data_IF_178460808056
#
_entry.id   IF_178460808056
#
_cell.length_a   1.000
_cell.length_b   1.000
_cell.length_c   1.000
_cell.angle_alpha   90.00
_cell.angle_beta   90.00
_cell.angle_gamma   90.00
#
_symmetry.space_group_name_H-M   'P 1'
#
loop_
_entity.id
_entity.type
_entity.pdbx_description
1 polymer ?
#
# COMPACT_ATOMS: atom_id res chain seq x y z
N UNK A 1 -16.73 -21.32 -26.14
CA UNK A 1 -16.81 -20.13 -25.14
C UNK A 1 -16.75 -20.49 -24.27
N UNK A 2 -15.36 -20.95 -23.17
CA UNK A 2 -15.54 -21.05 -21.43
C UNK A 2 -15.75 -19.31 -20.86
N UNK A 3 -16.58 -19.57 -20.40
CA UNK A 3 -16.88 -18.42 -19.12
C UNK A 3 -15.34 -18.28 -18.66
N UNK A 4 -15.28 -16.69 -18.79
CA UNK A 4 -14.02 -16.52 -17.77
C UNK A 4 -14.44 -17.01 -16.44
N UNK A 5 -13.57 -17.81 -15.90
CA UNK A 5 -13.65 -17.97 -14.51
C UNK A 5 -13.58 -16.80 -13.74
N UNK A 6 -14.90 -16.35 -13.17
CA UNK A 6 -14.97 -15.20 -12.16
C UNK A 6 -13.79 -15.13 -11.14
N UNK A 7 -12.14 -14.56 -11.26
CA UNK A 7 -11.43 -14.16 -10.43
C UNK A 7 -12.59 -13.89 -8.88
N UNK A 8 -12.13 -14.87 -8.14
CA UNK A 8 -12.47 -14.90 -6.79
C UNK A 8 -12.80 -13.69 -6.23
N UNK A 9 -13.41 -12.51 -5.98
CA UNK A 9 -13.09 -11.50 -4.50
C UNK A 9 -13.09 -12.02 -3.26
N UNK A 10 -12.39 -11.45 -2.78
CA UNK A 10 -12.78 -11.47 -1.23
C UNK A 10 -12.68 -10.18 -0.35
N UNK A 11 -13.37 -9.90 0.53
CA UNK A 11 -13.25 -8.73 1.64
C UNK A 11 -12.00 -8.37 1.73
N UNK A 12 -11.87 -6.98 2.15
CA UNK A 12 -10.31 -6.14 2.40
C UNK A 12 -10.25 -6.92 3.64
N UNK A 13 -11.06 -7.39 4.89
CA UNK A 13 -10.75 -8.06 6.08
C UNK A 13 -10.58 -9.01 5.69
N UNK A 14 -10.82 -10.02 4.96
CA UNK A 14 -10.47 -11.06 4.73
C UNK A 14 -9.13 -11.30 4.38
N UNK A 15 -8.57 -10.60 2.91
CA UNK A 15 -7.49 -10.28 2.70
C UNK A 15 -6.41 -9.70 3.41
N UNK A 16 -6.45 -8.99 4.42
CA UNK A 16 -6.06 -8.48 5.30
C UNK A 16 -5.59 -9.64 6.60
N UNK A 17 -6.61 -10.48 7.07
CA UNK A 17 -6.39 -11.67 8.09
C UNK A 17 -5.30 -12.86 6.86
N UNK A 18 -5.68 -12.57 5.69
CA UNK A 18 -5.29 -13.91 5.31
C UNK A 18 -3.51 -13.55 5.05
N UNK A 19 -3.33 -12.48 4.63
CA UNK A 19 -1.85 -11.96 4.75
C UNK A 19 -1.07 -11.81 6.13
N UNK A 20 -2.22 -11.30 7.47
CA UNK A 20 -1.18 -11.56 8.68
C UNK A 20 -0.85 -13.18 9.05
N UNK A 21 -1.61 -13.93 8.47
CA UNK A 21 -1.67 -15.11 8.74
C UNK A 21 -0.13 -15.57 7.87
N UNK A 22 0.07 -15.08 7.01
CA UNK A 22 1.56 -15.62 5.97
C UNK A 22 2.37 -15.43 6.38
N UNK A 23 3.10 -16.25 7.01
CA UNK A 23 4.42 -16.78 7.39
C UNK A 23 5.88 -16.31 7.06
N UNK A 24 5.68 -16.41 5.42
CA UNK A 24 6.96 -16.01 4.76
C UNK A 24 6.77 -14.27 4.55
N UNK A 25 5.97 -13.58 4.21
CA UNK A 25 5.38 -12.29 4.53
C UNK A 25 5.99 -11.61 5.56
N UNK A 26 5.35 -12.02 7.15
CA UNK A 26 5.40 -11.65 8.01
C UNK A 26 6.54 -12.21 8.55
N UNK A 27 7.43 -12.93 8.51
CA UNK A 27 9.03 -12.94 8.78
C UNK A 27 10.04 -11.91 8.12
N UNK A 28 9.75 -11.79 6.74
CA UNK A 28 10.10 -10.72 5.79
C UNK A 28 10.07 -9.62 6.78
N UNK A 29 8.61 -8.95 7.11
CA UNK A 29 8.94 -7.82 7.75
C UNK A 29 9.17 -7.73 9.17
N UNK A 30 8.96 -8.89 10.14
CA UNK A 30 9.72 -8.78 11.07
C UNK A 30 11.37 -8.53 10.76
N UNK A 31 11.73 -9.46 9.81
CA UNK A 31 13.13 -9.57 10.11
C UNK A 31 13.66 -7.61 9.29
N UNK A 32 13.30 -7.01 8.58
CA UNK A 32 13.20 -5.90 8.13
C UNK A 32 13.51 -4.58 9.15
N UNK A 33 11.74 -4.47 9.99
CA UNK A 33 11.96 -4.01 11.35
C UNK A 33 12.91 -4.45 12.50
N UNK A 34 13.26 -5.46 12.53
CA UNK A 34 14.98 -6.13 13.50
C UNK A 34 16.15 -5.73 12.91
N UNK A 35 16.23 -5.27 11.73
CA UNK A 35 17.52 -4.83 10.90
C UNK A 35 17.94 -3.71 11.27
N UNK A 36 16.72 -2.80 10.93
CA UNK A 36 16.48 -1.03 11.09
C UNK A 36 16.43 -0.85 12.69
N UNK A 37 15.87 -1.34 13.40
CA UNK A 37 15.64 -1.26 14.97
C UNK A 37 16.74 -1.19 15.28
N UNK A 38 17.65 -2.51 15.18
CA UNK A 38 19.48 -2.39 15.99
C UNK A 38 20.44 -2.05 15.23
N UNK A 39 20.01 -0.69 14.21
CA UNK A 39 20.93 0.16 13.71
C UNK A 39 20.29 1.84 14.21
N UNK A 40 19.20 2.05 14.40
CA UNK A 40 18.48 2.98 14.51
C UNK A 40 17.50 3.44 15.49
N UNK A 41 18.66 4.02 16.41
CA UNK A 41 17.71 3.91 18.09
C UNK A 41 16.24 4.61 18.05
N UNK A 42 16.00 4.98 17.18
CA UNK A 42 14.41 6.19 17.34
C UNK A 42 13.33 5.01 16.66
N UNK A 43 14.27 4.20 16.04
CA UNK A 43 13.41 3.16 15.59
C UNK A 43 12.87 2.34 16.54
N UNK A 44 14.08 1.23 17.03
CA UNK A 44 13.96 1.06 18.14
C UNK A 44 13.05 1.39 19.32
N UNK A 45 13.07 2.70 19.46
CA UNK A 45 12.12 3.29 20.36
C UNK A 45 10.68 3.18 19.90
N UNK A 46 10.67 3.87 18.83
CA UNK A 46 9.64 3.99 18.14
C UNK A 46 8.63 2.78 18.13
N UNK A 47 9.10 1.50 17.54
CA UNK A 47 8.43 0.24 18.01
C UNK A 47 7.45 0.04 19.22
N UNK A 48 8.14 0.37 20.05
CA UNK A 48 7.46 0.02 21.68
C UNK A 48 6.16 1.18 21.76
N UNK A 49 6.20 2.34 20.32
CA UNK A 49 5.19 3.07 20.97
C UNK A 49 3.39 2.56 21.38
N UNK A 50 3.10 3.21 22.29
CA UNK A 50 1.90 2.39 22.80
C UNK A 50 0.65 2.73 22.33
N UNK A 51 -0.24 2.08 21.26
CA UNK A 51 -1.44 1.84 20.85
C UNK A 51 -2.92 2.24 21.75
N UNK A 52 -3.79 2.84 21.39
CA UNK A 52 -5.04 2.40 22.17
C UNK A 52 -6.04 2.28 21.34
N UNK A 53 -7.19 1.28 21.02
CA UNK A 53 -8.44 1.79 20.97
C UNK A 53 -9.13 2.75 20.94
N UNK A 54 -9.89 3.50 20.24
CA UNK A 54 -10.60 3.09 19.03
C UNK A 54 -9.96 3.04 17.89
N UNK A 55 -8.99 4.01 17.86
CA UNK A 55 -8.50 4.60 16.38
C UNK A 55 -7.07 3.30 16.03
N UNK A 56 -5.91 2.37 16.99
CA UNK A 56 -5.56 1.46 16.86
C UNK A 56 -6.03 0.51 17.48
N UNK A 57 -6.14 -0.87 16.85
CA UNK A 57 -6.89 -2.20 17.16
C UNK A 57 -6.06 -3.19 16.08
N UNK A 58 -4.30 -2.97 15.55
CA UNK A 58 -3.86 -3.82 15.12
C UNK A 58 -2.68 -4.76 15.66
N UNK A 59 -2.77 -3.93 17.19
CA UNK A 59 -1.43 -4.55 18.54
C UNK A 59 -1.25 -3.75 19.50
N UNK A 60 -0.75 -3.87 20.32
CA UNK A 60 -1.02 -2.72 21.62
C UNK A 60 0.39 -1.75 21.48
N UNK A 61 1.39 -2.06 20.43
CA UNK A 61 2.55 -1.50 20.14
C UNK A 61 2.94 -1.05 18.64
N UNK A 62 3.95 -0.13 18.31
CA UNK A 62 3.77 0.72 17.08
C UNK A 62 4.22 -0.43 16.04
N UNK A 63 5.01 -1.44 16.69
CA UNK A 63 5.90 -2.73 15.87
C UNK A 63 4.25 -3.18 15.12
N UNK A 64 3.28 -3.70 15.51
CA UNK A 64 1.99 -4.18 14.80
C UNK A 64 1.63 -3.25 14.06
N UNK A 65 1.68 -2.61 13.35
CA UNK A 65 1.28 -1.46 13.02
C UNK A 65 1.97 -1.57 11.59
N UNK A 66 3.40 -1.11 11.81
CA UNK A 66 4.26 -1.16 10.69
C UNK A 66 4.50 -2.34 10.14
N UNK A 67 4.68 -3.64 10.88
CA UNK A 67 4.68 -4.91 10.43
C UNK A 67 3.34 -5.01 9.78
N UNK A 68 2.41 -4.95 9.69
CA UNK A 68 1.24 -4.81 8.38
C UNK A 68 1.17 -4.13 7.19
N UNK A 69 2.05 -2.74 7.42
CA UNK A 69 2.26 -2.04 6.19
C UNK A 69 3.39 -2.91 5.45
N UNK A 70 4.09 -3.14 5.95
CA UNK A 70 5.64 -4.19 5.27
C UNK A 70 4.71 -5.15 4.39
N UNK A 71 4.14 -5.93 5.32
CA UNK A 71 3.26 -7.01 4.88
C UNK A 71 2.55 -7.24 3.34
N UNK A 72 1.65 -5.75 3.92
CA UNK A 72 1.10 -5.13 2.34
C UNK A 72 2.25 -5.28 1.60
N UNK A 73 2.86 -3.79 1.79
CA UNK A 73 4.09 -3.63 0.62
C UNK A 73 4.54 -5.25 0.18
N UNK A 74 5.22 -5.81 0.73
CA UNK A 74 5.60 -7.09 0.10
C UNK A 74 4.43 -8.58 -0.74
N UNK A 75 3.17 -8.01 -0.24
CA UNK A 75 1.96 -8.82 -0.83
C UNK A 75 1.61 -8.44 -1.79
N UNK A 76 1.86 -7.20 -2.05
CA UNK A 76 1.62 -6.31 -3.60
C UNK A 76 2.68 -6.60 -4.17
N UNK A 77 4.22 -6.23 -4.06
CA UNK A 77 5.57 -6.59 -4.41
C UNK A 77 5.78 -7.79 -5.69
N UNK A 78 5.15 -9.28 -4.54
CA UNK A 78 5.40 -10.42 -4.89
C UNK A 78 4.00 -10.87 -5.19
N UNK A 79 3.45 -10.34 -5.82
CA UNK A 79 1.76 -10.62 -6.31
C UNK A 79 0.86 -11.66 -5.54
N UNK A 80 0.91 -11.53 -4.39
CA UNK A 80 0.56 -12.47 -2.85
C UNK A 80 -0.70 -11.76 -2.76
N UNK A 81 -1.07 -10.30 -3.42
CA UNK A 81 -2.03 -9.59 -2.98
C UNK A 81 -2.60 -8.34 -4.26
N UNK A 82 -3.88 -8.55 -5.21
CA UNK A 82 -3.71 -7.46 -6.05
C UNK A 82 -4.93 -6.79 -5.26
N UNK A 83 -5.07 -5.33 -5.59
CA UNK A 83 -6.20 -4.79 -5.60
C UNK A 83 -7.74 -4.90 -5.93
N UNK A 84 -7.32 -5.48 -7.04
CA UNK A 84 -8.31 -5.28 -8.06
C UNK A 84 -9.57 -6.82 -7.45
N UNK A 85 -8.80 -7.55 -6.60
CA UNK A 85 -9.43 -9.18 -5.99
C UNK A 85 -9.92 -8.62 -4.33
N UNK A 86 -9.84 -7.60 -4.20
CA UNK A 86 -10.48 -7.01 -3.10
C UNK A 86 -11.77 -6.24 -3.69
N UNK A 87 -13.09 -7.02 -2.95
CA UNK A 87 -14.35 -6.90 -3.18
C UNK A 87 -14.84 -5.60 -2.82
N UNK A 88 -14.53 -4.68 -2.04
CA UNK A 88 -14.78 -2.81 -2.24
C UNK A 88 -13.84 -2.19 -3.17
N UNK A 89 -13.07 -2.89 -3.37
CA UNK A 89 -12.39 -1.79 -4.92
C UNK A 89 -12.95 -2.64 -6.29
N UNK A 90 -13.30 -3.86 -6.58
CA UNK A 90 -13.78 -4.78 -7.29
C UNK A 90 -15.45 -4.06 -7.75
N UNK A 91 -15.79 -3.41 -6.72
CA UNK A 91 -17.18 -2.71 -6.40
C UNK A 91 -17.04 -1.27 -7.60
N UNK A 92 -15.99 -0.45 -7.55
CA UNK A 92 -15.52 0.64 -8.16
C UNK A 92 -15.85 0.44 -9.65
N UNK A 93 -16.74 -0.11 -10.46
CA UNK A 93 -17.34 0.20 -11.67
C UNK A 93 -16.47 1.43 -12.74
N UNK A 94 -15.72 1.33 -13.05
CA UNK A 94 -14.81 2.53 -14.25
C UNK A 94 -13.37 2.68 -13.78
N UNK A 95 -13.14 2.72 -12.33
CA UNK A 95 -11.90 2.97 -11.42
C UNK A 95 -11.01 1.94 -11.72
N UNK A 96 -10.95 0.47 -12.19
CA UNK A 96 -10.26 -0.48 -12.36
C UNK A 96 -8.45 -0.08 -12.73
N UNK A 97 -8.92 0.97 -13.73
CA UNK A 97 -7.14 1.63 -14.36
C UNK A 97 -6.67 1.83 -13.12
N UNK A 98 -7.41 3.16 -12.48
CA UNK A 98 -7.20 3.67 -10.96
C UNK A 98 -6.40 3.01 -9.95
N UNK A 99 -7.14 2.06 -9.47
CA UNK A 99 -6.93 0.72 -8.87
C UNK A 99 -5.65 0.28 -9.10
N UNK A 100 -5.58 -0.40 -10.37
CA UNK A 100 -4.41 -0.46 -10.90
C UNK A 100 -2.97 0.19 -10.99
N UNK A 101 -3.40 1.29 -11.23
CA UNK A 101 -2.50 2.48 -11.53
C UNK A 101 -1.75 2.56 -9.79
N UNK A 102 -2.35 2.76 -8.93
CA UNK A 102 -2.04 3.00 -7.44
C UNK A 102 -1.17 1.34 -7.13
N UNK A 103 -1.68 0.26 -7.68
CA UNK A 103 -0.90 -1.05 -7.65
C UNK A 103 0.35 -1.24 -8.19
N UNK A 104 0.62 -0.01 -9.17
CA UNK A 104 1.74 -0.21 -9.94
C UNK A 104 3.09 0.73 -9.49
N UNK A 105 1.84 1.66 -8.46
CA UNK A 105 2.83 3.22 -7.89
C UNK A 105 3.41 2.37 -6.70
N UNK A 106 2.97 1.49 -5.90
CA UNK A 106 3.46 0.74 -4.62
C UNK A 106 4.72 -0.18 -5.37
N UNK A 107 4.35 -1.11 -6.21
CA UNK A 107 5.43 -2.22 -6.95
C UNK A 107 6.64 -1.20 -7.57
N UNK A 108 6.45 -0.13 -8.07
CA UNK A 108 7.92 0.78 -8.78
C UNK A 108 8.39 1.50 -7.82
N UNK A 109 7.91 1.89 -6.20
CA UNK A 109 8.16 2.41 -5.46
C UNK A 109 8.43 1.48 -3.98
N UNK A 110 8.70 0.49 -4.27
CA UNK A 110 8.76 -0.86 -2.91
C UNK A 110 9.65 -0.46 -2.04
N UNK A 111 10.81 0.34 -2.10
CA UNK A 111 11.87 0.66 -1.28
C UNK A 111 11.45 2.03 -0.74
N UNK A 112 10.83 3.21 -1.70
CA UNK A 112 10.40 3.97 -0.78
C UNK A 112 9.23 3.95 0.20
N UNK A 113 8.00 3.24 -0.26
CA UNK A 113 6.96 2.20 0.93
C UNK A 113 7.92 1.58 1.90
N UNK A 114 8.93 0.84 1.68
CA UNK A 114 9.40 0.42 2.80
C UNK A 114 9.97 1.51 3.94
N UNK A 115 10.63 2.43 3.47
CA UNK A 115 10.93 3.78 4.25
C UNK A 115 9.90 4.26 4.94
N UNK A 116 9.01 4.48 3.96
CA UNK A 116 7.81 5.35 4.80
C UNK A 116 7.04 4.77 5.45
N UNK A 117 6.95 3.18 5.62
CA UNK A 117 6.40 2.27 6.71
C UNK A 117 7.69 2.15 8.19
N UNK A 118 8.51 2.46 7.63
CA UNK A 118 9.50 2.57 8.52
C UNK A 118 9.70 3.77 9.48
N UNK A 119 9.51 4.86 8.28
CA UNK A 119 10.02 6.54 9.25
C UNK A 119 8.31 6.99 9.58
N UNK A 120 7.34 6.79 9.01
CA UNK A 120 6.24 8.09 8.50
C UNK A 120 5.92 8.06 10.03
N UNK A 121 5.88 7.44 10.80
CA UNK A 121 5.26 7.21 12.52
C UNK A 121 6.12 7.33 13.32
N UNK A 122 7.73 7.18 13.33
CA UNK A 122 8.79 7.50 14.19
C UNK A 122 8.70 8.48 15.35
N UNK A 123 8.01 9.62 15.10
CA UNK A 123 7.96 10.63 15.87
C UNK A 123 6.70 10.32 16.93
N UNK A 124 5.44 9.28 16.81
CA UNK A 124 4.76 9.05 17.79
C UNK A 124 5.25 8.79 19.11
N UNK A 125 6.33 8.42 19.60
CA UNK A 125 7.15 7.79 20.48
C UNK A 125 7.35 9.21 21.57
N UNK A 126 8.02 10.18 20.58
CA UNK A 126 8.30 11.62 21.44
C UNK A 126 6.79 12.34 21.72
N UNK A 127 6.44 12.36 20.49
CA UNK A 127 4.88 13.09 20.94
C UNK A 127 3.86 12.25 21.24
N UNK A 128 4.07 11.40 21.93
CA UNK A 128 2.97 10.12 22.50
C UNK A 128 1.96 11.07 24.17
N UNK A 129 0.97 11.54 23.91
CA UNK A 129 0.17 11.92 25.09
C UNK A 129 -0.54 10.78 25.45
N UNK A 130 -1.69 11.07 26.77
CA UNK A 130 -2.52 10.53 27.13
C UNK A 130 -3.67 11.33 27.62
N UNK A 131 -4.67 10.52 27.18
CA UNK A 131 -5.74 10.98 28.08
C UNK A 131 -6.64 9.85 28.82
N UNK A 132 -7.91 9.91 29.32
CA UNK A 132 -8.40 8.38 30.27
C UNK A 132 -9.91 8.99 29.77
N UNK A 133 -10.75 8.13 29.68
CA UNK A 133 -12.49 8.08 29.92
C UNK A 133 -12.67 8.44 31.16
N UNK A 134 -13.37 9.48 31.43
CA UNK A 134 -14.27 10.20 32.41
C UNK A 134 -14.89 9.20 32.95
N UNK A 135 -14.22 9.10 34.42
CA UNK A 135 -14.24 7.93 35.66
C UNK A 135 -13.87 6.76 35.72
N UNK A 136 -12.93 6.73 34.93
CA UNK A 136 -12.20 5.47 34.48
C UNK A 136 -10.99 5.14 35.46
N UNK A 137 -10.43 3.61 35.57
CA UNK A 137 -9.10 3.72 36.44
C UNK A 137 -8.13 4.28 36.10
N UNK A 138 -7.92 4.61 34.81
CA UNK A 138 -6.73 5.55 33.91
C UNK A 138 -6.59 7.26 34.30
N UNK A 139 -7.94 7.63 34.74
CA UNK A 139 -8.08 9.60 35.10
C UNK A 139 -7.58 8.87 36.46
N UNK A 140 -8.34 7.56 37.37
CA UNK A 140 -7.83 7.94 39.05
C UNK A 140 -6.27 7.70 38.82
N UNK A 141 -5.76 6.98 37.98
CA UNK A 141 -4.47 6.88 37.89
C UNK A 141 -3.06 8.25 37.47
N UNK A 142 -4.40 9.22 36.90
CA UNK A 142 -3.69 10.37 36.93
C UNK A 142 -2.81 10.39 35.12
N UNK A 143 -3.52 9.57 34.24
CA UNK A 143 -3.01 9.37 32.83
C UNK A 143 -3.91 10.33 31.82
N UNK A 144 -3.42 11.77 32.25
CA UNK A 144 -4.23 13.00 31.35
C UNK A 144 -2.75 13.24 30.95
N UNK A 145 -2.57 14.09 30.16
CA UNK A 145 -1.63 15.10 29.43
C UNK A 145 -2.19 16.46 29.56
N UNK A 146 -1.84 17.79 29.89
CA UNK A 146 -1.96 19.08 30.02
C UNK A 146 -2.11 19.46 28.46
N UNK A 147 -3.21 19.80 27.81
CA UNK A 147 -3.49 20.60 26.56
C UNK A 147 -1.60 21.24 25.80
N UNK A 148 -1.59 22.12 26.72
CA UNK A 148 -0.63 23.15 26.29
C UNK A 148 1.06 22.60 26.67
N UNK A 149 0.85 20.56 27.23
CA UNK A 149 2.37 20.13 26.79
C UNK A 149 2.69 19.62 25.92
N UNK A 150 1.63 19.90 24.76
CA UNK A 150 1.77 18.95 23.89
C UNK A 150 2.56 19.52 22.53
N UNK A 151 2.90 20.86 23.14
CA UNK A 151 3.74 21.85 21.33
C UNK A 151 5.11 22.56 22.47
N UNK A 152 5.13 22.19 23.30
CA UNK A 152 6.63 22.85 24.50
C UNK A 152 7.17 21.73 25.02
N UNK A 153 8.57 22.27 24.56
CA UNK A 153 9.59 20.89 25.48
C UNK A 153 9.52 21.01 27.03
N UNK A 154 8.85 21.98 28.21
CA UNK A 154 8.14 22.00 29.14
C UNK A 154 8.16 20.61 29.78
N UNK A 155 6.49 20.16 28.10
CA UNK A 155 6.11 18.76 28.37
C UNK A 155 7.30 17.39 28.31
N UNK A 156 8.21 17.78 28.07
CA UNK A 156 8.99 16.80 27.54
C UNK A 156 8.90 15.43 28.60
N UNK A 157 9.50 15.58 29.99
CA UNK A 157 10.21 15.05 31.16
C UNK A 157 8.55 14.14 31.44
N UNK A 158 7.45 15.32 31.19
CA UNK A 158 6.45 14.75 31.82
C UNK A 158 5.54 13.28 30.86
N UNK A 159 5.81 13.65 29.20
CA UNK A 159 5.26 12.74 28.59
C UNK A 159 6.19 11.47 29.09
N UNK A 160 7.62 11.50 29.13
CA UNK A 160 8.82 10.80 29.40
C UNK A 160 7.98 9.70 30.62
N UNK A 161 7.40 10.13 31.42
CA UNK A 161 7.18 9.58 32.87
C UNK A 161 5.62 9.09 32.78
N UNK A 162 4.98 9.99 32.34
CA UNK A 162 3.65 8.73 31.69
C UNK A 162 3.39 7.91 31.33
N UNK A 163 4.66 8.06 29.77
CA UNK A 163 4.57 6.70 29.53
C UNK A 163 5.54 5.46 29.63
N UNK A 164 6.28 5.74 30.41
CA UNK A 164 7.48 5.11 31.63
C UNK A 164 6.09 4.07 32.43
N UNK A 165 5.21 4.75 32.99
CA UNK A 165 4.07 4.57 33.77
C UNK A 165 3.30 3.48 32.79
N UNK A 166 2.61 4.02 31.84
CA UNK A 166 1.88 3.31 30.63
C UNK A 166 2.60 1.66 30.58
N UNK A 167 3.72 2.51 29.94
CA UNK A 167 4.53 0.87 29.67
C UNK A 167 4.43 -0.31 30.95
N UNK A 168 4.92 0.17 31.71
CA UNK A 168 5.09 -0.32 33.41
C UNK A 168 3.60 -1.22 33.90
N UNK A 169 2.30 -0.18 33.86
CA UNK A 169 1.44 -0.46 33.96
C UNK A 169 0.65 -1.83 32.98
N UNK A 170 1.18 -1.45 31.85
CA UNK A 170 0.68 -2.76 30.63
C UNK A 170 1.50 -3.62 30.68
N UNK A 171 2.39 -3.82 30.64
CA UNK A 171 3.62 -5.09 31.20
C UNK A 171 3.01 -5.60 32.30
N UNK A 172 2.80 -5.18 33.17
CA UNK A 172 2.05 -5.68 34.53
C UNK A 172 0.98 -6.49 33.82
N UNK A 173 -0.17 -5.74 33.00
CA UNK A 173 -1.55 -6.17 32.87
C UNK A 173 -1.57 -7.27 31.51
N UNK A 174 -0.53 -7.70 31.02
CA UNK A 174 -0.33 -8.06 29.96
C UNK A 174 0.31 -9.44 30.46
N UNK A 175 1.23 -8.88 31.48
CA UNK A 175 1.66 -11.14 32.14
C UNK A 175 0.92 -11.68 32.86
N UNK A 176 -0.39 -10.95 33.24
CA UNK A 176 -1.51 -11.68 34.37
C UNK A 176 -1.97 -12.43 33.15
N UNK A 177 -1.63 -12.10 31.61
CA UNK A 177 -2.52 -12.61 30.40
C UNK A 177 -2.18 -13.22 29.39
N UNK A 178 -0.53 -13.75 29.71
CA UNK A 178 0.25 -14.11 28.77
C UNK A 178 -0.06 -14.88 27.35
N UNK A 179 -1.43 -15.83 28.12
CA UNK A 179 -1.85 -16.99 26.32
C UNK A 179 -2.60 -15.69 25.65
N UNK A 180 -3.42 -14.84 25.79
CA UNK A 180 -4.00 -13.57 24.96
C UNK A 180 -3.07 -13.19 23.93
N UNK A 181 -4.16 -13.52 22.81
CA UNK A 181 -3.32 -12.61 21.98
C UNK A 181 -3.41 -11.49 22.00
N UNK A 182 -1.92 -10.65 21.34
CA UNK A 182 -1.84 -9.37 21.78
C UNK A 182 -3.03 -8.19 21.55
N UNK A 183 -3.71 -8.54 20.49
CA UNK A 183 -4.92 -7.69 20.52
C UNK A 183 -6.10 -7.87 21.69
N UNK A 184 -6.14 -8.93 21.73
CA UNK A 184 -7.22 -8.96 22.87
C UNK A 184 -7.28 -8.58 24.14
N UNK A 185 -5.22 -8.80 24.70
CA UNK A 185 -5.02 -8.06 25.64
C UNK A 185 -5.06 -6.60 25.34
N UNK A 186 -4.85 -5.98 24.66
CA UNK A 186 -4.79 -4.55 24.69
C UNK A 186 -6.12 -4.03 24.56
N UNK A 187 -7.23 -4.57 23.94
CA UNK A 187 -8.09 -4.15 24.09
C UNK A 187 -9.25 -4.10 25.72
N UNK A 188 -8.67 -5.66 26.29
CA UNK A 188 -9.31 -5.44 27.64
C UNK A 188 -8.19 -4.45 28.50
N UNK A 189 -6.90 -4.70 28.58
CA UNK A 189 -6.37 -3.29 28.94
C UNK A 189 -7.30 -1.96 28.51
N UNK A 190 -7.98 -1.42 27.54
CA UNK A 190 -8.21 -0.66 27.18
C UNK A 190 -10.30 -0.28 28.08
N UNK A 191 -10.33 -1.72 27.95
CA UNK A 191 -11.64 -1.65 28.66
C UNK A 191 -11.36 -1.44 30.06
N UNK A 192 -10.23 -2.14 30.66
CA UNK A 192 -9.92 -1.93 32.08
C UNK A 192 -9.75 -0.62 32.53
N UNK A 193 -8.55 0.07 32.17
CA UNK A 193 -8.19 1.51 32.54
C UNK A 193 -8.72 2.53 31.62
N UNK A 194 -9.22 2.76 30.55
CA UNK A 194 -10.01 4.08 29.70
C UNK A 194 -8.86 4.70 29.31
N UNK A 195 -7.58 4.30 29.12
CA UNK A 195 -6.40 4.86 28.84
C UNK A 195 -6.33 5.23 26.87
N UNK A 196 -6.66 6.59 26.87
CA UNK A 196 -6.41 6.35 25.05
C UNK A 196 -4.69 6.88 25.04
N UNK A 197 -4.23 6.89 23.54
CA UNK A 197 -2.91 6.91 23.68
C UNK A 197 -3.03 8.32 21.79
N UNK A 198 -2.31 9.25 21.86
CA UNK A 198 -2.50 10.49 21.05
C UNK A 198 -0.93 10.85 20.66
N UNK A 199 -0.83 11.69 19.28
CA UNK A 199 0.77 11.77 18.82
C UNK A 199 0.52 13.30 18.11
N UNK A 200 -0.01 14.55 19.11
CA UNK A 200 0.04 15.39 18.37
C UNK A 200 0.98 16.03 17.28
N UNK A 201 0.76 16.15 16.42
CA UNK A 201 2.01 16.94 15.40
C UNK A 201 3.44 15.75 14.58
N UNK A 202 2.82 14.47 14.87
CA UNK A 202 4.01 13.77 14.79
C UNK A 202 4.34 13.47 13.46
N UNK A 203 3.37 13.78 12.19
CA UNK A 203 3.77 13.57 10.95
C UNK A 203 4.37 15.30 10.46
N UNK A 204 4.20 16.01 11.30
CA UNK A 204 5.24 17.72 10.85
C UNK A 204 6.64 17.11 11.57
N UNK A 205 6.59 16.23 12.65
CA UNK A 205 8.22 15.93 13.56
C UNK A 205 9.09 15.65 12.40
N UNK A 206 8.44 15.13 11.28
CA UNK A 206 9.97 15.11 10.15
C UNK A 206 10.56 16.01 9.70
N UNK A 207 9.94 17.14 9.86
CA UNK A 207 11.46 18.19 9.42
C UNK A 207 12.02 18.46 10.83
N UNK A 208 12.00 18.09 11.92
CA UNK A 208 12.65 18.25 12.85
C UNK A 208 14.32 17.20 12.76
N UNK A 209 15.62 18.02 13.16
CA UNK A 209 16.56 17.62 12.62
C UNK A 209 16.83 16.22 13.34
N UNK A 210 15.99 15.71 13.91
CA UNK A 210 16.55 14.23 14.17
C UNK A 210 15.57 13.25 13.50
N UNK A 211 14.30 13.48 13.25
CA UNK A 211 13.59 12.82 12.45
C UNK A 211 14.05 13.18 10.74
N UNK A 212 14.22 14.25 10.61
CA UNK A 212 14.79 14.65 8.90
C UNK A 212 16.19 13.68 8.70
N UNK A 213 16.76 13.91 9.63
CA UNK A 213 18.75 12.81 9.83
C UNK A 213 18.25 11.45 9.46
N UNK A 214 17.26 10.83 10.04
CA UNK A 214 16.88 9.62 10.65
C UNK A 214 16.45 9.27 9.17
N UNK A 215 15.14 10.00 8.22
CA UNK A 215 14.64 9.64 6.91
C UNK A 215 15.87 9.34 5.97
N UNK A 216 16.77 10.28 6.27
CA UNK A 216 18.10 10.42 5.25
C UNK A 216 18.55 8.99 5.36
N UNK A 217 19.00 8.46 6.60
CA UNK A 217 19.81 7.27 6.87
C UNK A 217 19.02 5.82 6.24
N UNK A 218 17.81 5.84 6.38
CA UNK A 218 16.91 5.25 6.33
C UNK A 218 16.87 4.81 5.07
N UNK A 219 16.38 6.02 4.15
CA UNK A 219 16.75 6.11 2.69
C UNK A 219 17.76 5.78 2.42
N UNK A 220 18.92 6.70 2.48
CA UNK A 220 19.97 5.87 1.96
C UNK A 220 20.74 3.95 1.94
N UNK A 221 20.18 3.49 2.84
CA UNK A 221 20.40 2.07 3.58
C UNK A 221 19.91 1.18 2.55
N UNK A 222 18.12 1.78 1.90
CA UNK A 222 17.63 1.79 0.55
C UNK A 222 17.98 1.99 -0.54
N UNK A 223 18.83 2.69 -0.82
CA UNK A 223 19.41 3.30 -1.67
C UNK A 223 18.97 4.39 -2.88
N UNK A 224 17.68 4.74 -2.23
CA UNK A 224 17.34 5.88 -2.45
C UNK A 224 17.80 7.06 -2.75
N UNK A 225 17.33 8.40 -3.89
CA UNK A 225 18.08 9.55 -3.58
C UNK A 225 17.84 10.44 -2.75
N UNK A 226 18.57 11.69 -2.84
CA UNK A 226 17.98 12.40 -2.14
C UNK A 226 16.50 13.15 -2.31
N UNK A 227 16.73 13.22 -3.89
CA UNK A 227 15.17 13.44 -4.56
C UNK A 227 14.09 12.60 -4.15
N UNK A 228 14.40 10.98 -3.38
CA UNK A 228 13.43 10.34 -3.00
C UNK A 228 13.00 10.77 -1.43
N UNK A 229 14.23 10.94 -1.05
CA UNK A 229 14.01 11.34 0.42
C UNK A 229 13.46 12.57 0.58
N UNK A 230 13.44 13.41 -0.06
CA UNK A 230 12.67 14.88 0.16
C UNK A 230 11.35 14.83 -0.56
N UNK A 231 11.29 13.81 -1.62
CA UNK A 231 9.71 13.57 -1.77
C UNK A 231 8.75 12.73 -0.88
N UNK A 232 9.45 11.97 -0.08
CA UNK A 232 8.88 10.98 0.74
C UNK A 232 9.07 12.14 2.22
N UNK A 233 9.87 12.97 2.46
CA UNK A 233 9.18 13.80 3.72
C UNK A 233 7.97 14.36 3.67
N UNK A 234 7.68 14.77 2.33
CA UNK A 234 6.59 15.42 1.92
C UNK A 234 5.68 14.68 2.16
N UNK A 235 5.61 13.21 1.59
CA UNK A 235 4.75 12.33 1.66
C UNK A 235 4.52 12.15 3.06
N UNK A 236 5.07 11.90 4.14
CA UNK A 236 5.35 11.92 5.51
C UNK A 236 4.48 12.89 6.44
N UNK A 237 4.91 14.53 6.19
CA UNK A 237 4.71 15.31 6.26
C UNK A 237 3.06 15.59 6.45
N UNK A 238 2.29 14.90 4.73
CA UNK A 238 1.02 15.28 4.47
C UNK A 238 0.50 13.97 4.58
N UNK A 239 0.72 12.73 5.06
CA UNK A 239 0.30 11.38 4.89
C UNK A 239 -1.31 12.30 5.68
N UNK A 240 -1.39 12.32 6.84
CA UNK A 240 -2.91 12.79 7.60
C UNK A 240 -3.73 13.83 6.88
N UNK A 241 -3.50 14.46 5.74
CA UNK A 241 -4.45 15.49 5.22
C UNK A 241 -5.00 15.04 4.39
N UNK A 242 -4.39 14.15 3.62
CA UNK A 242 -5.01 13.00 2.71
C UNK A 242 -6.29 12.37 3.45
N UNK A 243 -6.11 11.82 4.86
CA UNK A 243 -7.03 10.88 5.30
C UNK A 243 -8.03 11.86 5.98
N UNK A 244 -7.79 13.18 6.51
CA UNK A 244 -8.78 13.90 6.87
C UNK A 244 -9.51 14.66 5.36
N UNK A 245 -9.20 14.98 4.54
CA UNK A 245 -9.45 15.49 3.18
C UNK A 245 -10.21 14.86 2.12
N UNK A 246 -10.58 13.15 3.06
CA UNK A 246 -10.91 12.47 1.64
C UNK A 246 -11.80 11.38 2.51
N UNK A 247 -11.78 11.82 4.12
CA UNK A 247 -12.39 10.53 5.26
C UNK A 247 -14.41 10.63 5.13
N UNK A 248 -14.48 11.67 4.42
CA UNK A 248 -16.29 12.19 4.72
C UNK A 248 -16.67 11.71 2.90
N UNK A 249 -16.15 12.73 2.06
CA UNK A 249 -16.41 12.21 0.85
C UNK A 249 -15.52 12.89 0.09
N UNK A 250 -15.72 12.13 -1.36
CA UNK A 250 -14.89 12.55 -2.70
C UNK A 250 -15.00 14.78 -2.98
N UNK A 251 -13.40 15.05 -3.38
CA UNK A 251 -13.33 16.49 -2.77
C UNK A 251 -12.42 16.78 -3.82
N UNK A 252 -12.70 17.37 -5.58
CA UNK A 252 -11.53 17.57 -6.40
C UNK A 252 -11.27 18.99 -6.38
N UNK A 253 -11.36 19.37 -5.25
CA UNK A 253 -10.59 20.55 -4.85
C UNK A 253 -9.52 20.39 -3.73
N UNK A 254 -9.25 19.57 -3.31
CA UNK A 254 -8.71 18.80 -2.36
C UNK A 254 -7.06 18.50 -3.33
N UNK A 255 -7.58 17.96 -4.36
CA UNK A 255 -6.10 17.84 -5.85
C UNK A 255 -5.85 18.88 -6.26
N UNK A 256 -6.20 20.33 -6.85
CA UNK A 256 -5.20 21.27 -6.45
C UNK A 256 -4.26 21.97 -5.47
N UNK A 257 -4.51 21.22 -3.97
CA UNK A 257 -3.59 21.62 -3.26
C UNK A 257 -2.29 20.88 -3.07
N UNK A 258 -2.88 19.27 -3.63
CA UNK A 258 -1.80 18.55 -3.45
C UNK A 258 -0.94 19.24 -5.05
N UNK A 259 -1.46 19.26 -6.09
CA UNK A 259 -0.67 20.08 -7.11
C UNK A 259 0.10 21.03 -6.40
N UNK A 260 -0.45 21.76 -6.31
CA UNK A 260 0.17 23.45 -5.80
C UNK A 260 1.73 22.72 -4.44
N UNK A 261 1.30 22.03 -4.24
CA UNK A 261 2.47 21.50 -2.71
C UNK A 261 4.03 21.03 -3.42
N UNK A 262 2.70 19.90 -4.74
CA UNK A 262 4.26 19.40 -6.10
C UNK A 262 4.77 20.37 -6.30
N UNK A 263 4.16 21.47 -6.95
CA UNK A 263 4.59 22.53 -8.08
C UNK A 263 5.28 23.37 -6.84
N UNK A 264 5.52 23.57 -6.00
CA UNK A 264 6.23 24.77 -4.85
C UNK A 264 7.40 24.10 -4.19
N UNK A 265 7.17 22.81 -4.13
CA UNK A 265 8.29 21.82 -4.35
C UNK A 265 9.24 21.33 -5.21
N UNK A 266 8.71 21.56 -6.76
CA UNK A 266 9.64 21.20 -7.95
C UNK A 266 9.04 19.74 -8.19
N UNK A 267 7.84 18.84 -7.78
CA UNK A 267 7.72 17.61 -7.95
C UNK A 267 7.02 17.43 -9.04
N UNK A 268 6.78 16.63 -10.10
CA UNK A 268 5.41 16.06 -10.58
C UNK A 268 4.37 15.82 -9.72
N UNK A 269 3.18 16.54 -10.19
CA UNK A 269 1.75 16.38 -9.36
C UNK A 269 1.46 15.28 -8.87
N UNK A 270 0.86 14.52 -10.71
CA UNK A 270 0.56 13.61 -10.90
C UNK A 270 1.59 12.20 -10.15
N UNK A 271 2.83 12.35 -9.66
CA UNK A 271 3.63 11.19 -8.79
C UNK A 271 3.43 11.84 -7.57
N UNK A 272 3.48 12.73 -6.65
CA UNK A 272 3.18 12.91 -5.29
C UNK A 272 1.72 12.56 -5.22
N UNK A 273 0.33 13.29 -6.36
CA UNK A 273 -0.41 12.20 -6.05
C UNK A 273 -0.89 10.89 -5.97
N UNK A 274 0.10 9.84 -6.74
CA UNK A 274 -0.35 8.85 -6.33
C UNK A 274 0.50 8.56 -5.32
N UNK A 275 1.45 8.95 -4.78
CA UNK A 275 2.18 8.60 -3.51
C UNK A 275 1.32 8.88 -2.39
N UNK A 276 0.66 9.59 -2.38
CA UNK A 276 -0.74 10.01 -1.31
C UNK A 276 -1.70 9.24 -1.11
N UNK A 277 -2.03 8.76 -2.54
CA UNK A 277 -2.97 7.49 -2.23
C UNK A 277 -2.01 6.27 -1.66
N UNK A 278 -1.35 6.04 -2.34
CA UNK A 278 -0.32 4.70 -1.78
C UNK A 278 0.10 5.28 -0.29
N UNK A 279 0.46 6.20 0.50
CA UNK A 279 0.49 5.95 1.91
C UNK A 279 -0.90 6.17 2.17
N UNK A 280 -1.94 6.94 1.56
CA UNK A 280 -3.49 6.44 2.60
C UNK A 280 -4.09 4.88 2.06
N UNK A 281 -3.66 4.24 1.18
CA UNK A 281 -3.74 2.63 1.40
C UNK A 281 -2.94 1.95 2.55
N UNK A 282 -1.71 2.00 2.18
CA UNK A 282 -0.83 1.54 3.49
C UNK A 282 -0.98 1.95 4.83
N UNK A 283 -0.73 3.11 4.94
CA UNK A 283 -1.23 3.36 6.14
C UNK A 283 -2.34 3.93 6.65
N UNK A 284 -3.66 4.11 6.24
CA UNK A 284 -4.76 4.60 6.61
C UNK A 284 -6.11 3.44 6.60
N UNK A 285 -5.44 2.26 5.35
CA UNK A 285 -6.49 1.38 5.16
C UNK A 285 -6.24 -0.03 5.86
N UNK A 286 -4.80 0.12 5.01
CA UNK A 286 -4.07 -1.51 5.35
C UNK A 286 -3.63 -1.58 6.60
N UNK A 287 -2.79 -0.65 7.10
CA UNK A 287 -1.89 -0.34 8.31
C UNK A 287 -2.90 -0.57 9.80
N UNK A 288 -3.86 0.28 9.23
CA UNK A 288 -4.82 1.12 10.91
C UNK A 288 -5.92 -0.17 10.56
N UNK A 289 -6.18 -0.76 11.71
CA UNK A 289 -6.97 -1.36 12.00
C UNK A 289 -8.46 -0.96 13.33
N UNK A 290 -9.61 -1.03 13.03
CA UNK A 290 -10.43 -0.12 13.98
C UNK A 290 -11.24 -1.42 14.63
N UNK A 291 -11.83 -1.35 16.01
CA UNK A 291 -12.61 -2.16 16.62
C UNK A 291 -14.31 -1.64 16.05
N UNK A 292 -14.99 -2.89 15.83
CA UNK A 292 -16.09 -2.67 15.59
C UNK A 292 -17.39 -2.77 16.85
N UNK A 293 -18.38 -1.70 16.51
CA UNK A 293 -19.30 -1.74 18.16
C UNK A 293 -20.14 -3.10 18.42
N UNK A 294 -19.88 -4.08 16.86
CA UNK A 294 -20.85 -5.10 17.19
C UNK A 294 -19.32 -6.11 17.24
N UNK A 295 -18.19 -6.22 17.83
CA UNK A 295 -17.21 -6.98 18.17
C UNK A 295 -16.40 -7.37 16.49
N UNK A 296 -15.19 -7.45 17.17
CA UNK A 296 -14.21 -7.59 16.14
C UNK A 296 -13.33 -6.71 15.38
N UNK A 297 -13.04 -6.82 14.50
CA UNK A 297 -11.50 -5.37 13.82
C UNK A 297 -11.73 -5.65 11.79
N UNK A 298 -12.22 -4.07 11.83
CA UNK A 298 -12.44 -3.70 10.02
C UNK A 298 -11.18 -2.93 10.30
N UNK A 299 -11.49 -2.53 8.51
CA UNK A 299 -10.47 -1.64 7.86
C UNK A 299 -11.29 -1.07 7.10
N UNK A 300 -11.46 0.25 7.01
CA UNK A 300 -12.10 0.99 6.51
C UNK A 300 -11.60 1.70 5.07
N UNK A 301 -11.83 1.55 3.98
CA UNK A 301 -11.36 1.72 2.46
C UNK A 301 -12.27 2.81 1.86
N UNK A 302 -12.57 3.19 2.64
CA UNK A 302 -13.72 4.61 2.48
C UNK A 302 -13.00 5.89 2.35
N UNK A 303 -12.13 6.81 3.10
CA UNK A 303 -11.17 7.29 2.56
C UNK A 303 -10.42 7.50 1.23
N UNK A 304 -9.96 6.27 1.04
CA UNK A 304 -9.04 5.93 -0.17
C UNK A 304 -10.16 5.80 -1.46
N UNK A 305 -11.07 5.20 -1.45
CA UNK A 305 -12.33 5.31 -2.47
C UNK A 305 -12.53 6.57 -2.79
N UNK A 306 -12.88 7.79 -1.87
CA UNK A 306 -13.16 8.95 -1.88
C UNK A 306 -11.97 9.79 -2.89
N UNK A 307 -10.62 9.36 -2.50
CA UNK A 307 -9.88 10.25 -2.91
C UNK A 307 -9.38 9.52 -4.50
N UNK A 308 -9.86 8.87 -4.93
CA UNK A 308 -9.21 7.97 -6.01
C UNK A 308 -10.63 8.77 -6.94
N UNK A 309 -11.57 8.63 -6.30
CA UNK A 309 -12.66 9.54 -7.00
C UNK A 309 -12.75 11.04 -7.26
N UNK A 310 -12.70 11.49 -6.54
CA UNK A 310 -11.51 13.16 -6.25
C UNK A 310 -10.23 13.21 -7.26
N UNK A 311 -9.47 12.74 -7.70
CA UNK A 311 -8.60 12.33 -8.12
C UNK A 311 -8.80 12.39 -9.92
N UNK A 312 -10.03 11.31 -9.65
CA UNK A 312 -10.93 10.66 -11.22
C UNK A 312 -11.59 12.40 -11.84
N UNK A 313 -11.96 12.49 -10.70
CA UNK A 313 -13.05 14.06 -11.35
C UNK A 313 -12.66 15.12 -11.68
N UNK A 314 -11.47 15.52 -10.81
CA UNK A 314 -10.47 16.36 -11.31
C UNK A 314 -10.00 16.66 -12.54
N UNK A 315 -9.92 15.89 -13.21
CA UNK A 315 -8.73 15.93 -14.45
C UNK A 315 -9.44 14.98 -15.34
N UNK A 316 -10.60 14.96 -15.97
CA UNK A 316 -11.03 13.78 -16.73
C UNK A 316 -10.33 13.73 -18.38
N UNK A 317 -9.37 14.56 -19.00
CA UNK A 317 -8.36 14.56 -19.95
C UNK A 317 -7.46 13.89 -19.59
N UNK A 318 -7.19 13.61 -18.53
CA UNK A 318 -6.09 12.91 -18.17
C UNK A 318 -5.79 11.38 -18.35
N UNK A 319 -7.45 11.04 -17.95
CA UNK A 319 -7.88 9.51 -17.93
C UNK A 319 -8.24 9.24 -19.33
N UNK A 320 -8.13 9.74 -20.46
CA UNK A 320 -8.19 9.76 -21.50
C UNK A 320 -6.45 8.94 -22.02
N UNK A 321 -5.68 10.01 -21.72
CA UNK A 321 -4.22 9.94 -21.47
C UNK A 321 -3.84 8.70 -20.76
N UNK A 322 -3.98 8.25 -19.96
CA UNK A 322 -3.76 7.37 -19.40
C UNK A 322 -4.68 5.92 -19.62
N UNK A 323 -5.76 6.51 -20.53
CA UNK A 323 -6.48 4.98 -20.84
C UNK A 323 -5.21 4.55 -22.49
N UNK A 324 -5.13 5.75 -23.05
CA UNK A 324 -4.12 5.28 -24.36
C UNK A 324 -3.28 4.54 -24.29
N UNK A 325 -2.23 5.77 -23.26
CA UNK A 325 -0.85 4.86 -22.30
C UNK A 325 -1.23 3.20 -22.14
N UNK A 326 -1.95 3.07 -21.58
CA UNK A 326 -2.78 1.73 -20.75
C UNK A 326 -2.75 1.00 -21.91
N UNK A 327 -3.46 1.26 -23.48
CA UNK A 327 -3.65 0.41 -24.53
C UNK A 327 -2.53 0.08 -24.85
N UNK A 328 -1.67 1.08 -25.29
CA UNK A 328 -0.16 0.99 -25.97
C UNK A 328 0.72 0.45 -25.13
N UNK A 329 0.80 0.26 -23.65
CA UNK A 329 1.81 -0.55 -23.45
C UNK A 329 1.46 -2.11 -23.42
N UNK A 330 0.08 -2.10 -23.60
CA UNK A 330 -0.48 -3.74 -23.32
C UNK A 330 -0.09 -3.77 -24.97
N UNK A 331 -0.57 -3.51 -25.69
CA UNK A 331 0.15 -3.63 -27.37
C UNK A 331 0.97 -3.79 -27.05
N UNK A 332 2.25 -2.72 -26.92
CA UNK A 332 3.87 -3.24 -26.83
C UNK A 332 4.15 -4.72 -25.84
N UNK A 333 3.46 -5.30 -24.96
CA UNK A 333 4.25 -6.30 -24.34
C UNK A 333 3.30 -7.19 -25.06
N UNK A 334 1.87 -7.40 -25.29
CA UNK A 334 1.40 -8.72 -26.33
C UNK A 334 2.58 -8.87 -27.58
N UNK A 335 2.72 -7.00 -28.32
CA UNK A 335 3.62 -7.38 -29.55
C UNK A 335 5.24 -8.53 -28.84
N UNK A 336 6.04 -7.98 -27.86
CA UNK A 336 6.80 -8.55 -27.16
C UNK A 336 6.58 -10.01 -27.00
N UNK A 337 5.33 -10.38 -26.27
CA UNK A 337 5.28 -11.94 -26.23
C UNK A 337 4.74 -12.44 -27.64
N UNK A 338 4.26 -12.18 -28.59
CA UNK A 338 4.20 -12.28 -29.68
C UNK A 338 5.59 -12.54 -30.25
N UNK A 339 6.42 -11.85 -30.34
CA UNK A 339 7.71 -11.83 -30.71
C UNK A 339 8.84 -12.81 -29.80
N UNK A 340 8.54 -13.17 -28.50
CA UNK A 340 8.93 -14.16 -27.53
C UNK A 340 8.73 -15.68 -28.45
N UNK A 341 7.30 -15.69 -28.82
CA UNK A 341 6.21 -16.74 -29.43
C UNK A 341 6.87 -17.05 -30.79
N UNK A 342 7.46 -16.21 -31.66
CA UNK A 342 8.17 -16.30 -32.63
C UNK A 342 6.57 -16.00 -33.75
N UNK A 343 5.71 -15.38 -33.14
CA UNK A 343 4.27 -14.98 -34.17
C UNK A 343 4.31 -13.70 -34.42
N UNK A 344 5.72 -12.84 -34.35
CA UNK A 344 5.87 -11.86 -34.79
C UNK A 344 5.66 -11.74 -36.66
N UNK A 345 5.68 -10.64 -37.51
CA UNK A 345 5.56 -10.84 -38.29
C UNK A 345 6.96 -11.33 -38.94
N UNK A 346 8.30 -11.25 -38.77
CA UNK A 346 9.31 -11.59 -39.44
C UNK A 346 9.02 -13.25 -39.54
N UNK A 347 9.22 -13.70 -38.24
CA UNK A 347 8.69 -15.36 -38.28
C UNK A 347 7.42 -15.85 -38.74
N UNK A 348 6.35 -15.11 -38.63
CA UNK A 348 5.24 -15.33 -39.57
C UNK A 348 5.13 -15.40 -41.12
N UNK A 349 6.03 -14.32 -41.34
CA UNK A 349 6.73 -14.20 -42.87
C UNK A 349 7.30 -16.00 -43.53
N UNK A 350 8.49 -16.06 -42.61
CA UNK A 350 8.93 -16.84 -42.96
C UNK A 350 8.30 -18.36 -42.78
N UNK A 351 7.01 -18.60 -42.10
CA UNK A 351 6.94 -19.72 -41.66
C UNK A 351 5.71 -19.89 -42.61
N UNK A 352 4.90 -18.77 -43.24
CA UNK A 352 3.97 -18.85 -44.70
C UNK A 352 4.55 -18.84 -45.98
N UNK A 353 5.45 -18.00 -45.88
CA UNK A 353 6.32 -18.30 -47.14
C UNK A 353 5.82 -17.06 -47.88
N UNK A 354 5.24 -15.72 -47.56
CA UNK A 354 4.93 -14.93 -47.70
C UNK A 354 5.62 -13.89 -48.06
N UNK A 355 5.52 -12.92 -48.68
CA UNK A 355 6.17 -11.47 -49.11
C UNK A 355 5.63 -10.44 -48.76
N UNK A 356 6.14 -9.44 -47.69
CA UNK A 356 5.93 -8.25 -47.29
C UNK A 356 4.57 -7.59 -47.93
N UNK A 357 2.85 -7.20 -47.51
CA UNK A 357 2.17 -6.37 -48.56
C UNK A 357 0.82 -6.47 -47.39
N UNK A 358 0.18 -6.48 -48.53
CA UNK A 358 -1.59 -6.14 -47.93
C UNK A 358 -2.12 -7.35 -47.63
N UNK A 359 -1.63 -8.83 -48.32
CA UNK A 359 -1.83 -10.10 -48.16
C UNK A 359 -1.26 -10.28 -47.38
N UNK A 360 -0.36 -10.34 -46.78
CA UNK A 360 0.54 -11.16 -45.70
C UNK A 360 -0.30 -10.08 -44.16
N UNK A 361 -0.22 -8.65 -44.36
CA UNK A 361 -0.51 -8.08 -42.87
C UNK A 361 -2.61 -8.86 -42.30
N UNK A 362 -3.10 -8.77 -43.43
CA UNK A 362 -4.59 -9.76 -43.43
C UNK A 362 -3.99 -10.65 -42.84
N UNK A 363 -3.32 -11.87 -43.25
CA UNK A 363 -2.56 -12.81 -42.74
C UNK A 363 -2.47 -13.22 -41.26
N UNK A 364 -1.62 -12.06 -41.15
CA UNK A 364 -0.86 -11.65 -39.70
C UNK A 364 -2.15 -11.14 -38.50
N UNK A 365 -2.82 -10.58 -39.17
CA UNK A 365 -3.85 -9.88 -38.18
C UNK A 365 -4.98 -10.70 -37.63
N UNK A 366 -5.44 -11.90 -38.55
CA UNK A 366 -6.25 -13.49 -38.50
C UNK A 366 -5.44 -14.40 -37.81
N UNK A 367 -4.39 -14.38 -37.85
CA UNK A 367 -3.02 -15.69 -37.12
C UNK A 367 -3.30 -14.72 -35.72
N UNK A 368 -3.21 -13.63 -35.62
CA UNK A 368 -3.46 -12.82 -33.89
C UNK A 368 -4.73 -13.02 -33.43
N UNK A 369 -5.70 -12.36 -34.45
CA UNK A 369 -7.07 -12.70 -33.57
C UNK A 369 -7.81 -13.98 -32.75
N UNK A 370 -6.60 -15.03 -33.70
CA UNK A 370 -7.00 -16.35 -33.82
C UNK A 370 -6.64 -17.05 -32.19
N UNK A 371 -5.17 -16.48 -32.18
CA UNK A 371 -4.55 -16.84 -31.37
C UNK A 371 -5.01 -16.17 -29.72
N UNK A 372 -5.56 -15.30 -29.76
CA UNK A 372 -6.35 -14.83 -28.91
C UNK A 372 -7.89 -15.20 -28.59
N UNK A 373 -7.93 -16.08 -29.66
CA UNK A 373 -9.38 -16.97 -29.36
C UNK A 373 -10.44 -15.98 -30.04
N UNK A 374 -10.27 -14.92 -30.72
CA UNK A 374 -11.33 -13.78 -31.22
C UNK A 374 -12.37 -14.05 -32.55
N UNK A 375 -11.01 -14.91 -33.24
CA UNK A 375 -11.76 -15.69 -34.84
C UNK A 375 -11.31 -16.91 -34.67
N UNK A 376 -11.75 -17.49 -35.30
CA UNK A 376 -10.83 -19.32 -35.52
C UNK A 376 -10.34 -19.27 -36.51
N UNK A 377 -9.16 -20.04 -36.24
CA UNK A 377 -7.90 -20.31 -37.22
C UNK A 377 -8.34 -20.38 -38.47
N UNK A 378 -7.70 -19.95 -39.21
CA UNK A 378 -7.44 -19.75 -40.48
C UNK A 378 -7.23 -21.12 -41.19
N UNK A 379 -8.13 -21.51 -42.04
CA UNK A 379 -7.86 -22.73 -43.13
C UNK A 379 -6.07 -22.47 -43.54
N UNK A 380 -4.89 -23.19 -43.11
CA UNK A 380 -3.79 -23.34 -43.41
C UNK A 380 -3.50 -24.80 -43.62
N UNK A 381 -2.23 -25.14 -44.70
CA UNK A 381 -2.17 -26.52 -44.86
C UNK A 381 -1.28 -27.14 -43.02
N UNK A 382 -1.33 -28.15 -43.45
CA UNK A 382 -1.39 -29.08 -41.57
C UNK A 382 -0.55 -28.75 -40.81
N UNK A 383 0.96 -29.07 -41.89
CA UNK A 383 2.32 -28.55 -41.11
C UNK A 383 2.12 -27.15 -40.39
N UNK A 384 1.99 -26.11 -41.33
CA UNK A 384 1.80 -24.51 -40.98
C UNK A 384 0.93 -24.25 -39.54
N UNK A 385 0.04 -25.27 -40.14
CA UNK A 385 -0.81 -25.18 -38.67
C UNK A 385 -0.88 -25.96 -37.25
N UNK A 386 0.25 -27.09 -37.44
CA UNK A 386 0.71 -27.59 -36.59
C UNK A 386 1.76 -26.49 -35.89
N UNK A 387 2.45 -26.15 -36.24
CA UNK A 387 3.67 -25.11 -36.16
C UNK A 387 2.95 -24.19 -35.30
N UNK A 388 1.88 -23.37 -35.23
CA UNK A 388 1.38 -22.54 -35.36
C UNK A 388 0.81 -22.48 -33.55
N UNK A 389 -0.11 -23.61 -33.92
CA UNK A 389 -0.29 -24.54 -32.60
C UNK A 389 0.88 -24.48 -31.25
N UNK A 390 1.96 -24.89 -32.16
CA UNK A 390 2.60 -24.81 -30.96
C UNK A 390 3.01 -23.44 -30.74
N UNK A 391 3.32 -22.42 -31.65
CA UNK A 391 3.99 -21.25 -31.23
C UNK A 391 3.13 -20.50 -30.02
N UNK A 392 1.06 -20.94 -30.58
CA UNK A 392 0.23 -20.34 -29.74
C UNK A 392 0.42 -21.15 -28.39
N UNK A 393 0.80 -22.26 -28.23
CA UNK A 393 1.22 -23.10 -26.87
C UNK A 393 2.22 -22.06 -26.00
N UNK A 394 2.98 -21.79 -26.80
CA UNK A 394 4.39 -21.01 -26.02
C UNK A 394 3.72 -19.48 -25.49
N UNK A 395 3.36 -18.63 -26.35
CA UNK A 395 2.08 -17.48 -26.61
C UNK A 395 1.43 -17.35 -24.84
N UNK A 396 0.92 -18.87 -24.92
CA UNK A 396 -0.26 -18.49 -23.85
C UNK A 396 0.44 -19.39 -22.34
N UNK A 397 1.56 -19.98 -22.83
CA UNK A 397 2.82 -20.26 -21.47
C UNK A 397 3.13 -18.86 -20.92
N UNK A 398 3.48 -17.79 -21.69
CA UNK A 398 4.36 -16.53 -21.59
C UNK A 398 3.25 -15.46 -21.30
N UNK A 399 1.55 -15.71 -21.25
CA UNK A 399 0.59 -15.22 -20.51
C UNK A 399 0.00 -15.37 -19.97
N UNK A 400 0.18 -16.77 -19.27
CA UNK A 400 -0.53 -17.02 -18.03
C UNK A 400 0.16 -18.03 -17.20
N UNK A 401 1.83 -17.95 -17.47
CA UNK A 401 2.60 -18.17 -16.34
C UNK A 401 2.96 -17.02 -15.67
N UNK A 402 1.90 -17.23 -14.14
CA UNK A 402 2.23 -16.56 -13.11
C UNK A 402 3.91 -15.89 -13.15
N UNK A 403 4.29 -14.77 -13.06
CA UNK A 403 5.43 -14.20 -12.23
C UNK A 403 6.04 -15.10 -11.37
N UNK A 404 6.20 -16.35 -11.33
CA UNK A 404 7.06 -16.65 -10.43
C UNK A 404 8.82 -17.43 -11.37
N UNK A 405 9.27 -16.98 -10.72
CA UNK A 405 11.12 -17.28 -11.63
C UNK A 405 11.28 -16.37 -12.38
N UNK A 406 11.54 -15.32 -12.05
CA UNK A 406 12.20 -13.98 -12.91
C UNK A 406 13.03 -13.06 -12.46
N UNK A 407 14.26 -13.42 -11.72
CA UNK A 407 15.40 -13.32 -11.21
C UNK A 407 15.46 -11.90 -10.09
#
# INVERSE_FOLDING_TARGET
MRRKAHQETEYLDAAMRRLEHDAALRERADAELRAVASQEPLIAESLRTPQSPPHHCEGPAMDSHLRRILTVVYALVGGKLRLLDIEEFRRLKGYEGKIQDLEETIKENAALFECFALCHDAAKWATLSFTSLPGSRGAALGFETEPMAHWHDIGVSERAKLRARYLELYDMFASERAQEPPRASQQAFFDAYGIQCHYPGHDRAVHTPNYHGLLHRVCDAHRLTDRDAALLEEVIAHHLDAFEDFSRRANPARIDRLQKLATDRGFDGDDLIGLMQAALLLDGVCGSARHSPHGGVWHDPTPLIHFLRAEHDYAPWKRAEKEKRRAEDRTRDRNRRFRKAGLDGLALMDLLKMEPGPKFGRALAVIHAAVLGEVPWPKLPEDKKKELEKRATRFYALEFEKDGDGE
#
